data_IF_488157744901
#
_entry.id   IF_488157744901
#
_cell.length_a   1.000
_cell.length_b   1.000
_cell.length_c   1.000
_cell.angle_alpha   90.00
_cell.angle_beta   90.00
_cell.angle_gamma   90.00
#
_symmetry.space_group_name_H-M   'P 1'
#
loop_
_entity.id
_entity.type
_entity.pdbx_description
1 polymer ?
#
# COMPACT_ATOMS: atom_id res chain seq x y z
N UNK A 1 -4.17 11.33 -5.74
CA UNK A 1 -2.86 11.14 -5.73
C UNK A 1 -2.64 11.63 -4.63
N UNK A 2 -1.24 11.07 -3.79
CA UNK A 2 -0.75 11.34 -3.40
C UNK A 2 0.72 11.74 -3.27
N UNK A 3 0.99 13.22 -2.52
CA UNK A 3 2.58 13.52 -3.31
C UNK A 3 3.18 13.73 -1.85
N UNK A 4 4.21 14.10 -1.28
CA UNK A 4 4.81 14.19 -0.60
C UNK A 4 5.65 15.98 -0.88
N UNK A 5 5.24 16.67 0.03
CA UNK A 5 5.17 18.10 0.24
C UNK A 5 6.44 18.54 0.08
N UNK A 6 7.84 18.11 -0.43
CA UNK A 6 9.01 18.58 -0.22
C UNK A 6 9.45 18.36 -1.73
N UNK A 7 10.71 19.75 -1.63
CA UNK A 7 11.38 20.39 -3.41
C UNK A 7 10.46 19.92 -4.00
N UNK A 8 10.95 19.73 -4.93
CA UNK A 8 10.02 19.08 -6.54
C UNK A 8 8.63 19.30 -6.24
N UNK A 9 8.28 17.99 -5.44
CA UNK A 9 6.36 17.56 -4.92
C UNK A 9 5.88 19.15 -4.72
N UNK A 10 6.65 20.05 -3.96
CA UNK A 10 5.51 21.24 -4.36
C UNK A 10 5.22 22.07 -4.84
N UNK A 11 6.15 22.32 -6.46
CA UNK A 11 5.73 22.62 -7.53
C UNK A 11 4.64 21.64 -8.34
N UNK A 12 5.25 19.99 -8.30
CA UNK A 12 4.16 19.48 -8.79
C UNK A 12 2.61 19.60 -8.11
N UNK A 13 2.78 19.44 -6.55
CA UNK A 13 1.33 19.87 -6.34
C UNK A 13 0.63 21.21 -6.57
N UNK A 14 1.51 22.27 -7.01
CA UNK A 14 0.59 23.17 -7.61
C UNK A 14 0.17 23.31 -8.75
N UNK A 15 1.07 22.74 -9.71
CA UNK A 15 0.50 22.60 -11.21
C UNK A 15 -0.73 21.65 -11.34
N UNK A 16 -0.31 20.27 -10.60
CA UNK A 16 -1.97 19.45 -10.71
C UNK A 16 -2.80 20.38 -10.37
N UNK A 17 -3.08 21.27 -9.08
CA UNK A 17 -4.02 21.72 -8.78
C UNK A 17 -4.86 22.56 -9.47
N UNK A 18 -3.48 23.63 -10.33
CA UNK A 18 -4.34 24.43 -11.71
C UNK A 18 -4.76 23.99 -12.89
N UNK A 19 -4.35 22.06 -12.63
CA UNK A 19 -4.97 21.61 -13.71
C UNK A 19 -6.04 21.23 -13.44
N UNK A 20 -6.53 20.87 -12.51
CA UNK A 20 -7.88 20.52 -11.80
C UNK A 20 -7.91 19.56 -11.15
N UNK A 21 -6.67 18.54 -10.92
CA UNK A 21 -6.76 17.23 -10.53
C UNK A 21 -6.13 16.84 -8.86
N UNK A 22 -7.18 15.86 -8.80
CA UNK A 22 -7.04 15.40 -6.93
C UNK A 22 -5.78 15.30 -6.41
N UNK A 23 -5.15 15.95 -6.03
CA UNK A 23 -3.81 16.00 -5.22
C UNK A 23 -4.31 16.00 -3.55
N UNK A 24 -3.28 15.20 -2.76
CA UNK A 24 -3.53 15.36 -1.55
C UNK A 24 -1.88 15.83 -1.22
N UNK A 25 -1.03 16.56 -0.54
CA UNK A 25 -0.07 17.03 -0.19
C UNK A 25 0.59 15.74 1.18
N UNK A 26 1.22 15.60 1.80
CA UNK A 26 1.83 14.95 2.56
C UNK A 26 3.12 15.05 2.94
N UNK A 27 3.16 15.30 4.58
CA UNK A 27 4.14 15.46 4.83
C UNK A 27 4.51 14.18 5.74
N UNK A 28 5.47 13.85 5.48
CA UNK A 28 6.01 12.23 6.69
C UNK A 28 6.59 12.96 8.16
N UNK A 29 6.33 14.21 7.95
CA UNK A 29 7.02 14.60 9.61
C UNK A 29 8.46 14.60 9.76
N UNK A 30 8.76 14.44 11.47
CA UNK A 30 10.15 14.11 11.93
C UNK A 30 10.42 12.72 11.89
N UNK A 31 9.99 11.53 11.50
CA UNK A 31 9.83 10.49 11.74
C UNK A 31 11.61 9.79 10.41
N UNK A 32 12.21 9.06 11.35
CA UNK A 32 13.04 8.75 10.13
C UNK A 32 12.21 7.49 8.59
N UNK A 33 13.28 7.06 8.34
CA UNK A 33 12.68 6.17 7.13
C UNK A 33 12.52 4.43 7.67
N UNK A 34 13.39 4.34 8.61
CA UNK A 34 13.26 3.10 9.44
C UNK A 34 11.77 2.99 10.13
N UNK A 35 11.78 4.05 11.09
CA UNK A 35 10.25 4.15 11.72
C UNK A 35 9.25 4.11 11.13
N UNK A 36 9.30 5.20 9.73
CA UNK A 36 7.92 5.13 8.72
C UNK A 36 7.50 4.04 8.35
N UNK A 37 8.85 2.96 7.98
CA UNK A 37 8.58 1.71 7.70
C UNK A 37 7.98 0.47 8.68
N UNK A 38 8.29 1.05 9.88
CA UNK A 38 7.56 0.01 11.26
C UNK A 38 7.06 0.46 11.44
N UNK A 39 6.35 1.66 11.10
CA UNK A 39 4.53 1.94 11.67
C UNK A 39 3.56 1.45 11.06
N UNK A 40 4.12 0.86 9.42
CA UNK A 40 3.04 0.21 8.83
C UNK A 40 3.52 -1.38 8.64
N UNK A 41 4.65 -1.56 9.52
CA UNK A 41 4.57 -3.37 9.10
C UNK A 41 3.30 -4.22 9.83
N UNK A 42 2.85 -3.56 10.61
CA UNK A 42 1.74 -4.41 11.72
C UNK A 42 0.09 -4.33 10.41
N UNK A 43 0.39 -3.57 9.25
CA UNK A 43 -0.51 -3.82 8.38
C UNK A 43 -0.27 -5.17 7.46
N UNK A 44 1.00 -5.23 6.98
CA UNK A 44 1.47 -6.19 6.40
C UNK A 44 1.00 -7.73 6.98
N UNK A 45 1.87 -8.02 8.53
CA UNK A 45 1.57 -8.72 9.30
C UNK A 45 0.43 -9.49 9.47
N UNK A 46 -0.52 -8.37 9.53
CA UNK A 46 -2.19 -8.33 9.97
C UNK A 46 -2.35 -9.00 8.29
N UNK A 47 -1.55 -9.50 7.36
CA UNK A 47 -2.25 -9.70 6.23
C UNK A 47 -3.32 -9.04 5.31
N UNK A 48 -2.93 -7.88 5.45
CA UNK A 48 -3.64 -6.95 4.64
C UNK A 48 -3.19 -6.00 3.60
N UNK A 49 -1.84 -6.64 2.84
CA UNK A 49 -1.08 -6.59 1.76
C UNK A 49 -0.78 -7.96 1.24
N UNK A 50 -1.34 -7.55 -0.18
CA UNK A 50 -1.14 -8.79 -1.37
C UNK A 50 -0.74 -8.24 -2.45
N UNK A 51 0.53 -9.43 -2.43
CA UNK A 51 1.52 -8.90 -3.38
C UNK A 51 0.94 -10.42 -4.86
N UNK A 52 0.84 -9.95 -6.31
CA UNK A 52 0.12 -10.59 -6.96
C UNK A 52 1.34 -11.86 -7.32
N UNK A 53 0.85 -13.14 -7.48
CA UNK A 53 1.57 -14.45 -8.06
C UNK A 53 2.02 -14.00 -9.47
N UNK A 54 3.02 -15.10 -9.91
CA UNK A 54 3.57 -14.64 -11.51
C UNK A 54 2.87 -15.86 -12.11
N UNK A 55 2.08 -15.09 -13.19
CA UNK A 55 1.47 -16.19 -14.24
C UNK A 55 2.31 -17.56 -14.87
N UNK A 56 3.74 -17.06 -14.81
CA UNK A 56 4.71 -17.95 -15.03
C UNK A 56 5.62 -19.13 -14.68
N UNK A 57 6.31 -18.17 -13.28
CA UNK A 57 6.84 -18.67 -11.89
C UNK A 57 5.55 -19.33 -10.34
N UNK A 58 5.09 -20.48 -10.53
CA UNK A 58 4.52 -20.45 -9.29
C UNK A 58 5.57 -20.33 -8.00
N UNK A 59 5.08 -19.74 -6.95
CA UNK A 59 5.86 -19.00 -5.74
C UNK A 59 6.39 -17.68 -6.17
N UNK A 60 6.48 -17.32 -7.12
CA UNK A 60 7.18 -16.03 -7.31
C UNK A 60 6.40 -15.01 -7.23
N UNK A 61 6.95 -13.82 -7.13
CA UNK A 61 5.94 -12.64 -7.24
C UNK A 61 5.68 -12.45 -8.49
N UNK A 62 5.34 -11.62 -9.28
CA UNK A 62 4.71 -10.55 -10.69
C UNK A 62 6.10 -9.73 -10.76
N UNK A 63 6.97 -9.91 -12.30
CA UNK A 63 8.33 -9.48 -12.39
C UNK A 63 8.28 -7.94 -12.21
N UNK A 64 7.17 -7.12 -11.95
CA UNK A 64 6.96 -5.48 -11.80
C UNK A 64 6.86 -5.59 -10.50
N UNK A 65 6.31 -6.49 -9.72
CA UNK A 65 6.63 -6.30 -8.19
C UNK A 65 7.64 -6.92 -7.46
N UNK A 66 8.53 -7.33 -8.22
CA UNK A 66 10.25 -8.07 -7.67
C UNK A 66 11.02 -7.15 -6.91
N UNK A 67 10.91 -5.80 -7.72
CA UNK A 67 12.17 -4.84 -7.56
C UNK A 67 11.54 -4.22 -6.13
N UNK A 68 9.99 -4.13 -5.90
CA UNK A 68 9.24 -3.70 -4.84
C UNK A 68 9.37 -4.56 -3.80
N UNK A 69 9.07 -5.94 -3.82
CA UNK A 69 9.67 -6.89 -2.50
C UNK A 69 10.49 -7.01 -2.08
N UNK A 70 11.80 -6.68 -2.73
CA UNK A 70 12.78 -7.19 -2.93
C UNK A 70 13.76 -5.66 -2.10
N UNK A 71 13.53 -4.71 -2.68
CA UNK A 71 13.72 -3.36 -1.47
C UNK A 71 13.40 -3.11 -0.58
N UNK A 72 11.85 -3.81 -0.07
CA UNK A 72 11.65 -3.40 1.23
C UNK A 72 12.08 -4.63 1.89
N UNK A 73 11.83 -5.38 1.56
CA UNK A 73 12.57 -6.94 2.35
C UNK A 73 14.29 -6.83 2.41
N UNK A 74 15.06 -5.80 1.93
CA UNK A 74 16.11 -5.73 2.08
C UNK A 74 16.38 -4.26 2.77
N UNK A 75 15.78 -3.15 3.03
CA UNK A 75 15.30 -2.68 3.59
C UNK A 75 16.39 -2.55 5.16
N UNK A 76 17.32 -1.50 6.06
CA UNK A 76 17.52 -0.60 5.55
C UNK A 76 19.16 -0.60 4.56
N UNK A 77 19.32 -1.90 3.96
CA UNK A 77 20.45 -2.15 3.40
C UNK A 77 20.52 -1.62 2.24
N UNK A 78 19.69 -1.26 1.25
CA UNK A 78 19.57 -1.30 -0.22
C UNK A 78 19.87 -0.04 -0.29
N UNK A 79 20.48 0.67 -1.46
CA UNK A 79 21.03 1.60 -2.01
C UNK A 79 20.33 2.69 -2.26
N UNK A 80 18.85 2.42 -2.55
CA UNK A 80 17.66 2.79 -3.26
C UNK A 80 16.37 2.13 -2.19
N UNK A 81 15.56 3.66 -1.98
CA UNK A 81 14.71 3.64 -0.68
C UNK A 81 13.49 3.94 -1.03
N UNK A 82 13.61 4.46 -2.85
CA UNK A 82 12.00 5.24 -3.19
C UNK A 82 10.44 4.25 -3.57
N UNK A 83 10.80 3.13 -3.27
CA UNK A 83 9.89 2.27 -3.23
C UNK A 83 9.07 1.97 -1.41
N UNK A 84 10.19 2.45 -1.26
CA UNK A 84 10.05 2.12 0.75
C UNK A 84 9.08 2.96 1.29
N UNK A 85 9.70 4.80 0.72
CA UNK A 85 9.12 5.87 0.94
C UNK A 85 7.66 5.62 0.34
N UNK A 86 7.57 5.44 -0.44
CA UNK A 86 6.46 5.48 -1.27
C UNK A 86 5.49 4.37 -0.84
N UNK A 87 5.36 2.98 -0.48
CA UNK A 87 4.90 1.52 0.69
C UNK A 87 4.40 2.48 1.97
N UNK A 88 5.36 3.13 2.65
CA UNK A 88 5.21 3.62 3.85
C UNK A 88 3.86 4.96 3.81
N UNK A 89 4.34 5.65 2.80
CA UNK A 89 3.15 6.87 2.55
C UNK A 89 2.33 6.64 2.33
N UNK A 90 2.01 5.28 1.65
CA UNK A 90 0.46 5.04 0.90
C UNK A 90 0.11 4.22 2.20
N UNK A 91 0.33 3.20 2.88
CA UNK A 91 -0.17 2.10 3.85
C UNK A 91 -0.28 3.28 5.14
N UNK A 92 0.61 3.85 5.28
CA UNK A 92 0.14 5.38 6.35
C UNK A 92 -1.02 5.35 5.98
N UNK A 93 -1.28 6.54 5.13
CA UNK A 93 -2.70 7.26 4.86
C UNK A 93 -3.81 6.67 4.65
N UNK A 94 -3.98 5.34 3.85
CA UNK A 94 -4.71 4.32 4.01
C UNK A 94 -5.39 3.93 5.19
N UNK A 95 -4.47 3.88 5.97
CA UNK A 95 -4.78 3.84 7.82
C UNK A 95 -4.96 4.99 8.41
N UNK A 96 -4.93 5.93 8.22
CA UNK A 96 -4.91 7.18 9.01
C UNK A 96 -6.22 7.87 8.51
N UNK A 97 -6.46 7.68 7.18
CA UNK A 97 -7.81 7.70 6.19
C UNK A 97 -9.05 6.96 6.73
N UNK A 98 -8.77 5.63 7.68
CA UNK A 98 -9.91 5.04 7.71
C UNK A 98 -10.15 3.85 6.77
N UNK A 99 -9.49 4.40 5.46
CA UNK A 99 -9.75 3.39 4.61
C UNK A 99 -9.24 1.71 4.69
N UNK A 100 -8.51 1.71 5.71
CA UNK A 100 -7.56 0.34 6.48
C UNK A 100 -7.67 0.01 7.43
N UNK A 101 -8.85 -1.06 8.12
CA UNK A 101 -8.57 -1.38 9.60
C UNK A 101 -7.83 -2.97 9.91
N UNK A 102 -7.11 -2.85 10.75
CA UNK A 102 -6.01 -3.73 10.71
C UNK A 102 -6.58 -4.74 11.39
N UNK A 103 -7.72 -4.60 12.74
CA UNK A 103 -7.89 -5.53 13.38
C UNK A 103 -9.62 -5.50 13.08
N UNK A 104 -10.11 -5.19 11.91
CA UNK A 104 -11.66 -5.55 12.12
C UNK A 104 -12.36 -5.93 13.06
N UNK A 105 -13.73 -5.73 13.72
CA UNK A 105 -14.22 -7.03 14.45
C UNK A 105 -14.47 -8.04 13.92
N UNK A 106 -14.35 -9.19 14.56
CA UNK A 106 -15.28 -10.73 13.26
C UNK A 106 -15.82 -10.09 12.81
N UNK A 107 -16.52 -10.32 11.31
CA UNK A 107 -17.84 -10.19 10.90
C UNK A 107 -18.92 -10.46 12.09
N UNK A 108 -19.89 -9.72 12.16
CA UNK A 108 -21.01 -10.29 13.14
C UNK A 108 -21.64 -11.45 12.28
N UNK A 109 -21.34 -12.49 12.93
CA UNK A 109 -21.70 -14.37 12.12
C UNK A 109 -22.61 -13.70 10.99
N UNK A 110 -21.28 -13.94 10.16
CA UNK A 110 -21.49 -13.93 8.85
C UNK A 110 -21.72 -15.04 8.14
N UNK A 111 -23.32 -15.70 7.84
CA UNK A 111 -23.02 -16.92 7.53
C UNK A 111 -22.15 -17.14 6.24
N UNK A 112 -21.32 -18.47 6.03
CA UNK A 112 -20.97 -18.63 4.67
C UNK A 112 -22.13 -18.78 3.39
N UNK A 113 -23.74 -19.12 4.34
CA UNK A 113 -24.38 -18.95 3.04
C UNK A 113 -24.90 -17.67 2.15
N UNK A 114 -24.24 -16.62 2.61
CA UNK A 114 -24.31 -15.16 2.49
C UNK A 114 -23.77 -15.13 1.68
N UNK A 115 -22.52 -15.41 1.17
CA UNK A 115 -21.41 -15.51 0.11
C UNK A 115 -21.82 -16.11 -0.94
N UNK A 116 -22.85 -16.79 -0.79
CA UNK A 116 -23.41 -17.91 -1.72
C UNK A 116 -24.06 -16.72 -2.76
N UNK A 117 -25.32 -16.99 -2.36
CA UNK A 117 -26.51 -16.15 -2.17
C UNK A 117 -26.18 -14.44 -3.06
N UNK A 118 -25.13 -13.99 -2.05
CA UNK A 118 -24.43 -12.30 -2.75
C UNK A 118 -23.98 -12.62 -3.69
N UNK A 119 -24.05 -14.08 -4.70
CA UNK A 119 -22.22 -14.21 -5.53
C UNK A 119 -21.05 -13.76 -5.24
N UNK A 120 -20.86 -13.51 -4.36
CA UNK A 120 -19.24 -12.44 -3.71
C UNK A 120 -18.80 -14.03 -3.92
N UNK A 121 -17.78 -13.80 -5.02
CA UNK A 121 -16.80 -15.07 -4.91
C UNK A 121 -15.57 -14.12 -4.24
N UNK A 122 -14.42 -14.46 -3.56
CA UNK A 122 -13.35 -14.17 -3.34
C UNK A 122 -12.25 -14.49 -4.35
N UNK A 123 -12.52 -14.17 -5.27
CA UNK A 123 -11.38 -14.12 -6.62
C UNK A 123 -10.38 -13.12 -6.32
N UNK A 124 -9.58 -13.24 -7.02
CA UNK A 124 -8.61 -12.52 -7.20
C UNK A 124 -8.97 -11.68 -7.83
N UNK A 125 -9.12 -10.24 -8.48
CA UNK A 125 -9.63 -9.30 -9.26
C UNK A 125 -8.13 -9.25 -10.11
N UNK A 126 -7.31 -9.57 -9.99
CA UNK A 126 -6.36 -9.60 -11.17
C UNK A 126 -5.77 -10.97 -11.53
N UNK A 127 -6.61 -12.17 -11.02
CA UNK A 127 -6.24 -13.18 -11.59
C UNK A 127 -6.91 -13.23 -12.91
N UNK A 128 -5.53 -13.02 -14.39
CA UNK A 128 -6.07 -13.00 -15.88
C UNK A 128 -4.59 -14.00 -16.08
#
# INVERSE_FOLDING_TARGET
MLVEDKAAGIVLIQDLQRAHIPVRSYNPGKADKVQRLSIVANIVKAGRVWVPESSNRAGFVRDWAEGMVTQICSFPSTTHDDFVDAFSQAMRYLRDAGWLSIDPPPPDDYDPEDYVDAGIKRDNPYSV
#
